data_IF_634834723681
#
_entry.id   IF_634834723681
#
_cell.length_a   1.000
_cell.length_b   1.000
_cell.length_c   1.000
_cell.angle_alpha   90.00
_cell.angle_beta   90.00
_cell.angle_gamma   90.00
#
_symmetry.space_group_name_H-M   'P 1'
#
loop_
_entity.id
_entity.type
_entity.pdbx_description
1 polymer ?
#
# COMPACT_ATOMS: atom_id res chain seq x y z
N UNK A 1 15.67 -5.93 18.68
CA UNK A 1 15.99 -4.77 19.06
C UNK A 1 14.90 -3.99 17.74
N UNK A 2 14.36 -4.93 16.82
CA UNK A 2 13.01 -4.19 15.95
C UNK A 2 11.77 -4.71 16.72
N UNK A 3 11.39 -5.28 17.09
CA UNK A 3 10.40 -5.46 17.96
C UNK A 3 10.55 -4.87 19.25
N UNK A 4 11.38 -3.98 19.69
CA UNK A 4 11.50 -3.33 20.80
C UNK A 4 11.38 -2.03 20.57
N UNK A 5 11.58 -1.62 19.31
CA UNK A 5 11.04 -0.02 18.40
C UNK A 5 9.66 -0.49 18.04
N UNK A 6 8.82 -1.52 17.66
CA UNK A 6 7.70 -1.54 17.23
C UNK A 6 6.88 -1.38 18.36
N UNK A 7 6.92 -1.98 19.68
CA UNK A 7 6.18 -1.00 20.66
C UNK A 7 6.40 0.15 21.37
N UNK A 8 7.40 0.66 21.04
CA UNK A 8 8.05 1.82 21.96
C UNK A 8 7.16 3.28 20.76
N UNK A 9 7.26 2.49 19.57
CA UNK A 9 6.65 3.47 17.92
C UNK A 9 5.44 2.98 17.46
N UNK A 10 4.39 2.69 18.63
CA UNK A 10 3.20 2.23 17.92
C UNK A 10 2.47 3.43 17.32
N UNK A 11 2.22 3.48 16.26
CA UNK A 11 1.36 4.71 15.85
C UNK A 11 -0.16 4.27 16.27
N UNK A 12 -0.90 5.22 16.95
CA UNK A 12 -1.99 5.09 17.61
C UNK A 12 -3.30 4.81 16.59
N UNK A 13 -3.17 5.31 15.21
CA UNK A 13 -3.79 5.12 13.65
C UNK A 13 -3.39 3.90 13.36
N UNK A 14 -3.02 3.09 13.77
CA UNK A 14 -2.53 1.87 13.21
C UNK A 14 -3.15 0.68 13.29
N UNK A 15 -3.84 -0.19 13.49
CA UNK A 15 -4.46 -1.49 13.78
C UNK A 15 -2.99 -2.54 12.84
N UNK A 16 -3.38 -2.12 11.83
CA UNK A 16 -2.81 -3.28 10.65
C UNK A 16 -1.37 -2.71 10.37
N UNK A 17 -0.23 -3.61 11.08
CA UNK A 17 0.82 -3.19 11.06
C UNK A 17 1.54 -3.50 9.72
N UNK A 18 1.26 -4.30 8.76
CA UNK A 18 1.42 -4.52 7.34
C UNK A 18 -0.04 -4.83 6.63
N UNK A 19 0.51 -4.61 5.10
CA UNK A 19 -0.62 -4.66 4.19
C UNK A 19 -0.91 -5.75 3.89
N UNK A 20 -0.26 -6.82 4.17
CA UNK A 20 -0.39 -8.43 4.20
C UNK A 20 -0.97 -8.91 5.08
N UNK A 21 -0.83 -8.58 6.62
CA UNK A 21 -1.81 -8.51 7.39
C UNK A 21 -3.45 -8.51 7.24
N UNK A 22 -3.39 -6.82 6.83
CA UNK A 22 -4.97 -6.35 6.31
C UNK A 22 -5.61 -7.40 5.72
N UNK A 23 -4.34 -7.37 4.17
CA UNK A 23 -5.12 -8.20 3.67
C UNK A 23 -5.49 -9.82 3.60
N UNK A 24 -4.73 -10.70 4.71
CA UNK A 24 -5.18 -11.91 5.75
C UNK A 24 -6.58 -11.47 6.20
N UNK A 25 -6.40 -10.55 7.29
CA UNK A 25 -7.46 -10.26 7.42
C UNK A 25 -8.75 -10.50 7.05
N UNK A 26 -8.97 -9.98 5.93
CA UNK A 26 -10.12 -9.77 5.02
C UNK A 26 -10.62 -11.24 4.19
N UNK A 27 -9.38 -12.12 4.48
CA UNK A 27 -9.57 -13.48 3.37
C UNK A 27 -9.39 -12.85 2.41
N UNK A 28 -8.47 -11.89 1.60
CA UNK A 28 -8.26 -11.61 0.07
C UNK A 28 -7.05 -11.93 -0.18
N UNK A 29 -5.96 -12.77 0.38
CA UNK A 29 -5.18 -13.06 0.38
C UNK A 29 -4.49 -14.48 1.42
N UNK A 30 -4.14 -15.20 1.15
CA UNK A 30 -3.11 -16.35 1.67
C UNK A 30 -1.66 -16.38 1.71
N UNK A 31 -0.91 -17.57 2.55
CA UNK A 31 0.30 -17.92 2.05
C UNK A 31 0.44 -18.51 0.48
N UNK A 32 -0.32 -19.19 0.07
CA UNK A 32 0.13 -19.67 -0.90
C UNK A 32 0.07 -18.49 -2.29
N UNK A 33 -0.73 -17.92 -1.98
CA UNK A 33 -1.01 -16.48 -2.85
C UNK A 33 0.55 -15.74 -2.87
N UNK A 34 1.03 -15.55 -1.44
CA UNK A 34 2.50 -14.56 -1.01
C UNK A 34 3.32 -15.31 -1.70
N UNK A 35 3.59 -16.62 -2.07
CA UNK A 35 4.31 -17.56 -2.72
C UNK A 35 4.33 -16.82 -4.21
N UNK A 36 3.37 -17.20 -4.63
CA UNK A 36 2.98 -16.64 -6.04
C UNK A 36 3.46 -15.43 -6.95
N UNK A 37 2.60 -14.34 -5.75
CA UNK A 37 3.21 -13.24 -6.01
C UNK A 37 4.92 -12.94 -6.11
N UNK A 38 5.26 -13.68 -4.94
CA UNK A 38 6.83 -13.05 -5.00
C UNK A 38 7.72 -13.24 -5.85
N UNK A 39 6.69 -14.37 -6.93
CA UNK A 39 7.61 -15.16 -8.01
C UNK A 39 7.18 -14.07 -9.60
N UNK A 40 6.69 -12.49 -9.14
CA UNK A 40 6.17 -11.85 -10.33
C UNK A 40 7.14 -10.74 -10.34
N UNK A 41 7.28 -9.87 -11.09
CA UNK A 41 7.92 -8.58 -11.14
C UNK A 41 6.76 -8.02 -11.23
N UNK A 42 7.11 -6.53 -10.91
CA UNK A 42 6.14 -5.46 -10.54
C UNK A 42 5.01 -5.23 -11.76
N UNK A 43 6.10 -5.33 -12.86
CA UNK A 43 5.52 -5.36 -14.17
C UNK A 43 4.13 -5.98 -14.59
N UNK A 44 4.69 -7.44 -14.40
CA UNK A 44 3.77 -8.46 -15.01
C UNK A 44 2.59 -8.68 -13.26
N UNK A 45 2.92 -8.07 -12.30
CA UNK A 45 1.38 -7.59 -11.40
C UNK A 45 0.68 -6.78 -11.70
N UNK A 46 1.15 -5.68 -12.00
CA UNK A 46 0.55 -4.08 -12.75
C UNK A 46 -0.45 -4.81 -14.04
N UNK A 47 0.49 -5.55 -15.21
CA UNK A 47 -0.26 -6.53 -16.31
C UNK A 47 -1.53 -6.51 -16.14
N UNK A 48 -1.02 -7.96 -15.03
CA UNK A 48 -2.47 -8.99 -14.67
C UNK A 48 -3.53 -8.29 -13.87
N UNK A 49 -2.83 -6.98 -13.22
CA UNK A 49 -4.18 -6.44 -12.28
C UNK A 49 -5.25 -6.23 -13.40
N UNK A 50 -4.46 -5.19 -14.30
CA UNK A 50 -5.22 -4.82 -15.34
C UNK A 50 -5.68 -5.11 -16.98
N UNK A 51 -5.42 -6.78 -16.94
CA UNK A 51 -6.27 -8.33 -17.52
C UNK A 51 -7.28 -8.36 -16.66
N UNK A 52 -7.26 -8.41 -15.61
CA UNK A 52 -8.24 -8.89 -14.51
C UNK A 52 -9.56 -7.50 -14.53
N UNK A 53 -9.20 -6.61 -14.79
CA UNK A 53 -9.93 -5.85 -14.94
C UNK A 53 -10.56 -5.44 -16.07
N UNK A 54 -10.22 -5.64 -17.05
CA UNK A 54 -10.66 -5.57 -18.78
C UNK A 54 -11.66 -6.84 -18.78
N UNK A 55 -11.71 -7.66 -17.99
CA UNK A 55 -12.11 -9.02 -18.38
C UNK A 55 -13.37 -8.60 -17.68
N UNK A 56 -13.62 -7.45 -16.51
CA UNK A 56 -14.85 -6.85 -16.17
C UNK A 56 -15.68 -6.38 -17.29
N UNK A 57 -15.25 -5.42 -18.12
CA UNK A 57 -15.51 -4.89 -18.94
C UNK A 57 -15.35 -4.93 -20.27
N UNK A 58 -15.17 -6.37 -20.24
CA UNK A 58 -15.63 -7.46 -21.82
C UNK A 58 -14.17 -6.08 -22.94
N UNK A 59 -12.99 -6.46 -22.08
CA UNK A 59 -12.16 -5.83 -22.77
C UNK A 59 -11.68 -4.07 -23.25
N UNK A 60 -12.62 -3.45 -23.12
CA UNK A 60 -12.59 -2.33 -23.30
C UNK A 60 -12.33 -1.44 -22.01
N UNK A 61 -11.08 -0.97 -22.11
CA UNK A 61 -10.25 0.24 -21.51
C UNK A 61 -10.09 0.87 -21.56
N UNK A 62 -10.37 1.39 -22.99
CA UNK A 62 -10.03 2.54 -23.57
C UNK A 62 -10.69 3.81 -23.31
N UNK A 63 -9.88 4.58 -23.63
CA UNK A 63 -10.71 6.26 -22.97
C UNK A 63 -10.51 6.04 -21.40
N UNK A 64 -9.50 5.55 -20.57
CA UNK A 64 -9.31 5.44 -19.29
C UNK A 64 -8.02 6.05 -19.42
N UNK A 65 -6.99 6.82 -18.90
CA UNK A 65 -5.75 8.17 -18.64
C UNK A 65 -5.13 7.38 -18.12
N UNK A 66 -4.39 5.92 -18.37
CA UNK A 66 -4.24 4.77 -17.88
C UNK A 66 -2.48 5.40 -17.37
N UNK A 67 -1.96 5.64 -18.75
CA UNK A 67 -0.63 6.18 -18.63
C UNK A 67 -0.34 7.36 -17.45
N UNK A 68 -1.32 8.68 -17.42
CA UNK A 68 -1.54 9.26 -16.67
C UNK A 68 -1.66 9.15 -15.41
N UNK A 69 -2.35 8.09 -14.65
CA UNK A 69 -2.81 7.98 -13.56
C UNK A 69 -2.40 6.90 -12.71
N UNK A 70 -1.92 5.69 -13.58
CA UNK A 70 -0.93 4.58 -13.02
C UNK A 70 0.29 5.06 -12.13
N UNK A 71 0.67 5.84 -12.47
CA UNK A 71 1.98 6.58 -11.51
C UNK A 71 1.52 7.49 -10.83
N UNK A 72 0.21 7.86 -10.59
CA UNK A 72 -0.12 7.96 -9.16
C UNK A 72 -0.76 6.82 -8.08
N UNK A 73 -1.06 5.77 -8.43
CA UNK A 73 -1.31 4.84 -7.90
C UNK A 73 -0.46 3.76 -7.06
N UNK A 74 0.57 3.94 -8.02
CA UNK A 74 1.69 3.38 -7.56
C UNK A 74 2.11 4.27 -6.47
N UNK A 75 2.81 5.04 -6.51
CA UNK A 75 3.07 6.23 -5.87
C UNK A 75 2.63 6.09 -4.64
N UNK A 76 1.13 5.97 -4.52
CA UNK A 76 -0.06 5.82 -3.32
C UNK A 76 0.13 4.32 -2.67
N UNK A 77 0.70 3.39 -3.21
CA UNK A 77 1.17 1.91 -3.02
C UNK A 77 1.84 2.16 -2.00
N UNK A 78 3.21 2.16 -2.48
CA UNK A 78 4.20 2.89 -2.19
C UNK A 78 4.36 3.38 -0.74
N UNK A 79 3.88 4.90 -0.64
CA UNK A 79 3.47 5.44 0.74
C UNK A 79 2.71 4.77 1.43
N UNK A 80 1.82 4.07 1.15
CA UNK A 80 1.18 2.67 1.96
C UNK A 80 1.97 1.84 2.70
N UNK A 81 2.59 1.39 1.62
CA UNK A 81 4.56 0.04 2.30
C UNK A 81 4.91 0.93 3.24
N UNK A 82 5.50 2.08 2.97
CA UNK A 82 6.59 2.73 3.94
C UNK A 82 5.86 2.96 5.10
N UNK A 83 4.66 3.52 4.92
CA UNK A 83 4.04 3.93 6.27
C UNK A 83 3.25 2.91 6.74
N UNK A 84 3.41 1.72 6.53
CA UNK A 84 3.36 0.23 7.38
C UNK A 84 4.67 -0.22 8.22
N UNK A 85 5.96 0.24 6.98
CA UNK A 85 7.39 -0.69 7.40
C UNK A 85 7.83 0.29 8.28
N UNK A 86 8.15 1.17 7.86
CA UNK A 86 8.37 2.88 9.38
C UNK A 86 7.97 3.02 10.38
N UNK A 87 9.11 3.22 10.96
CA UNK A 87 8.06 3.62 12.91
C UNK A 87 7.67 5.39 13.12
N UNK A 88 9.19 5.49 12.82
CA UNK A 88 8.97 7.58 12.93
C UNK A 88 8.57 8.27 10.99
N UNK A 89 7.85 9.04 11.21
CA UNK A 89 8.30 10.04 9.92
C UNK A 89 9.42 10.38 9.13
N UNK A 90 10.57 10.48 10.35
CA UNK A 90 12.04 10.61 9.80
C UNK A 90 12.46 9.23 8.89
N UNK A 91 12.23 8.11 9.52
CA UNK A 91 11.89 6.84 8.45
C UNK A 91 11.50 6.68 7.52
N UNK A 92 10.07 7.26 7.33
CA UNK A 92 9.33 7.26 6.17
C UNK A 92 10.46 8.20 5.33
N UNK A 93 10.64 9.68 5.24
CA UNK A 93 10.99 10.03 4.56
C UNK A 93 12.45 9.78 4.19
N UNK A 94 13.04 9.26 4.94
CA UNK A 94 14.17 8.38 4.26
C UNK A 94 13.60 7.29 3.61
N UNK A 95 13.23 6.69 3.52
CA UNK A 95 12.51 5.40 2.69
C UNK A 95 11.99 6.41 1.27
N UNK A 96 11.70 7.17 0.89
CA UNK A 96 10.88 7.96 -0.09
C UNK A 96 12.00 8.75 -0.62
N UNK A 97 13.36 8.98 -0.04
CA UNK A 97 14.28 9.91 -0.43
C UNK A 97 13.69 11.43 -0.65
N UNK A 98 13.05 11.93 0.63
CA UNK A 98 12.20 12.76 0.24
C UNK A 98 12.37 13.87 1.72
N UNK A 99 11.99 15.50 1.56
CA UNK A 99 11.73 15.68 2.98
C UNK A 99 11.01 15.76 3.92
N UNK A 100 10.20 15.87 5.42
CA UNK A 100 9.55 15.94 5.87
C UNK A 100 8.09 16.67 5.84
N UNK A 101 8.43 17.61 4.91
CA UNK A 101 7.73 18.55 4.85
C UNK A 101 6.81 17.98 3.12
N UNK A 102 7.60 17.39 2.29
CA UNK A 102 6.97 16.85 1.42
C UNK A 102 6.07 15.87 1.73
N UNK A 103 6.59 14.82 2.78
CA UNK A 103 6.18 13.80 3.01
C UNK A 103 4.81 13.63 4.29
N UNK A 104 4.66 15.26 5.01
CA UNK A 104 3.34 15.95 5.84
C UNK A 104 1.94 15.72 4.47
N UNK A 105 2.98 16.38 3.19
CA UNK A 105 1.58 16.61 2.24
C UNK A 105 1.23 15.63 0.77
N UNK A 106 2.02 14.62 1.26
CA UNK A 106 1.59 13.45 0.53
C UNK A 106 0.68 12.26 1.73
N UNK A 107 1.08 12.13 2.65
CA UNK A 107 -0.14 11.36 3.64
C UNK A 107 -1.11 12.44 3.98
N UNK A 108 -1.59 13.75 4.07
CA UNK A 108 -2.72 14.34 4.06
C UNK A 108 -3.19 14.14 2.69
N UNK A 109 -2.83 14.01 1.25
CA UNK A 109 -3.17 13.79 -0.32
C UNK A 109 -3.79 12.48 0.04
N UNK A 110 -3.25 11.66 0.23
CA UNK A 110 -3.66 10.07 -0.41
C UNK A 110 -4.29 9.18 1.21
N UNK A 111 -4.93 10.19 2.50
CA UNK A 111 -5.28 9.73 3.14
C UNK A 111 -4.64 8.57 3.80
N UNK A 112 -3.20 8.35 3.95
CA UNK A 112 -2.32 6.90 4.06
C UNK A 112 -3.06 6.25 5.42
N UNK A 113 -3.18 6.85 6.67
CA UNK A 113 -3.52 6.47 8.09
C UNK A 113 -4.90 5.85 8.14
N UNK A 114 -6.26 6.08 7.52
CA UNK A 114 -6.85 5.64 7.16
C UNK A 114 -6.98 3.73 6.63
N UNK A 115 -6.31 3.85 6.01
CA UNK A 115 -5.90 2.51 5.29
C UNK A 115 -5.92 1.21 5.68
N UNK A 116 -5.11 1.75 7.30
CA UNK A 116 -4.71 0.82 8.12
C UNK A 116 -5.21 1.04 9.51
N UNK A 117 -6.31 1.09 9.64
CA UNK A 117 -7.44 1.38 10.57
C UNK A 117 -8.53 0.35 10.53
N UNK A 118 -8.81 -0.65 11.40
CA UNK A 118 -10.03 -1.57 11.32
C UNK A 118 -11.54 -0.53 11.18
N UNK A 119 -12.21 -1.41 10.64
CA UNK A 119 -13.59 -0.76 10.43
C UNK A 119 -14.42 -1.33 11.93
N UNK A 120 -14.29 -0.07 12.88
CA UNK A 120 -15.33 -0.40 13.79
C UNK A 120 -16.40 -0.24 12.77
N UNK A 121 -17.06 -1.86 13.08
CA UNK A 121 -18.81 -2.26 12.88
C UNK A 121 -18.83 -1.63 14.16
N UNK A 122 -19.91 -0.54 13.84
CA UNK A 122 -20.94 -0.11 15.25
C UNK A 122 -22.43 -1.43 14.88
#
# INVERSE_FOLDING_TARGET
MWESKRSRFKKPDQDYYSIANKLKSQNKINEKFEIMLSMLTLEEIIGLRLELAAKSVNFKLYGLNLWQTLPNIVKNAVLRYVYSAARTKGEMAAFLGIDKGSLKKLLKKHNTSNYFQKENNI
#
